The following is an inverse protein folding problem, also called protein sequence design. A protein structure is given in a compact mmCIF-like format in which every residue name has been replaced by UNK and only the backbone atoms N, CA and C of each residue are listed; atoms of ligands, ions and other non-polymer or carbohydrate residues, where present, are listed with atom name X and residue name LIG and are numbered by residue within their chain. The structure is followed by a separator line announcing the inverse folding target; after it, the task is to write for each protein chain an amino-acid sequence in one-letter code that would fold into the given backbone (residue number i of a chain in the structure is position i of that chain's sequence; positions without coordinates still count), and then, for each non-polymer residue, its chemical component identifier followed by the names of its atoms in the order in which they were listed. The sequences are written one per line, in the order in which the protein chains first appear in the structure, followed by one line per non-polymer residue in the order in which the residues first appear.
data_IF_075463625341
#
_entry.id   IF_075463625341
#
_cell.length_a   1.000
_cell.length_b   1.000
_cell.length_c   1.000
_cell.angle_alpha   90.00
_cell.angle_beta   90.00
_cell.angle_gamma   90.00
#
_symmetry.space_group_name_H-M   'P 1'
#
loop_
_entity.id
_entity.type
_entity.pdbx_description
1 polymer ?
#
# COMPACT_ATOMS: atom_id res chain seq x y z
N UNK A 1 14.44 -6.19 -26.01
CA UNK A 1 14.04 -5.25 -24.77
C UNK A 1 13.55 -5.78 -23.38
N UNK A 2 12.12 -6.51 -23.38
CA UNK A 2 11.80 -6.91 -22.37
C UNK A 2 11.99 -8.01 -22.09
N UNK A 3 12.68 -9.46 -23.35
CA UNK A 3 13.11 -10.55 -23.10
C UNK A 3 14.41 -10.17 -22.13
N UNK A 4 15.24 -9.64 -22.34
CA UNK A 4 16.71 -9.13 -21.64
C UNK A 4 16.54 -9.25 -20.03
N UNK A 5 15.57 -8.11 -20.37
CA UNK A 5 15.18 -7.45 -18.68
C UNK A 5 14.25 -8.56 -18.11
N UNK A 6 13.00 -9.28 -18.36
CA UNK A 6 12.92 -10.55 -17.80
C UNK A 6 13.82 -11.40 -17.51
N UNK A 7 15.26 -11.75 -18.19
CA UNK A 7 16.20 -12.55 -17.77
C UNK A 7 17.26 -12.50 -16.86
N UNK A 8 17.53 -10.93 -16.68
CA UNK A 8 18.43 -10.26 -15.47
C UNK A 8 19.53 -10.21 -16.90
N UNK A 9 19.81 -10.20 -18.12
CA UNK A 9 20.61 -9.78 -18.86
C UNK A 9 20.83 -8.07 -19.31
N UNK A 10 21.73 -7.86 -17.99
CA UNK A 10 21.94 -6.46 -17.99
C UNK A 10 22.92 -6.06 -18.94
N UNK A 11 24.12 -7.00 -19.67
CA UNK A 11 25.30 -6.67 -20.79
C UNK A 11 23.93 -6.39 -22.47
N UNK A 12 23.04 -7.05 -22.09
CA UNK A 12 22.17 -6.91 -23.48
C UNK A 12 21.33 -6.11 -23.81
N UNK A 13 21.00 -5.62 -22.37
CA UNK A 13 20.05 -4.64 -22.36
C UNK A 13 21.15 -3.46 -22.32
N UNK A 14 21.98 -3.02 -21.96
CA UNK A 14 22.86 -1.90 -21.97
C UNK A 14 23.71 -1.86 -23.41
N UNK A 15 23.64 -2.63 -24.48
CA UNK A 15 23.95 -3.47 -25.62
C UNK A 15 22.99 -2.93 -26.69
N UNK A 16 21.74 -2.94 -26.21
CA UNK A 16 20.67 -2.79 -27.10
C UNK A 16 20.01 -1.19 -26.47
N UNK A 17 20.59 -0.19 -25.48
CA UNK A 17 20.80 1.13 -25.57
C UNK A 17 21.35 1.41 -26.08
N UNK A 18 22.55 0.90 -26.16
CA UNK A 18 23.50 2.06 -27.05
C UNK A 18 23.24 1.67 -28.60
N UNK A 19 22.29 0.84 -28.90
CA UNK A 19 21.66 1.03 -30.46
C UNK A 19 20.35 1.66 -30.49
N UNK A 20 20.22 2.43 -29.44
CA UNK A 20 18.91 3.43 -29.56
C UNK A 20 17.99 2.90 -29.47
N UNK A 21 17.23 1.70 -28.76
CA UNK A 21 16.44 1.05 -28.77
C UNK A 21 15.49 1.39 -27.37
N UNK A 22 14.28 2.39 -27.59
CA UNK A 22 13.56 2.43 -26.59
C UNK A 22 13.27 1.76 -25.47
N UNK A 23 13.72 1.95 -24.43
CA UNK A 23 13.29 2.03 -23.22
C UNK A 23 11.98 1.76 -22.81
N UNK A 24 11.57 2.05 -23.33
CA UNK A 24 9.55 2.33 -22.94
C UNK A 24 8.75 1.25 -23.50
N UNK A 25 9.70 0.32 -24.92
CA UNK A 25 8.67 -0.20 -25.98
C UNK A 25 8.50 -1.78 -24.91
N UNK A 26 7.02 -1.07 -25.14
CA UNK A 26 6.07 -2.41 -24.87
C UNK A 26 5.66 -3.36 -25.70
N UNK A 27 5.23 -4.69 -25.09
CA UNK A 27 4.96 -6.16 -25.12
C UNK A 27 3.37 -5.14 -25.77
N UNK A 28 3.00 -6.54 -26.75
CA UNK A 28 1.03 -6.33 -27.45
C UNK A 28 0.33 -6.30 -26.21
N UNK A 29 0.60 -7.07 -24.76
CA UNK A 29 0.12 -6.36 -23.68
C UNK A 29 0.49 -5.84 -22.80
N UNK A 30 0.66 -4.51 -23.45
CA UNK A 30 1.60 -3.24 -22.48
C UNK A 30 2.45 -3.76 -21.62
N UNK A 31 3.33 -4.81 -21.07
CA UNK A 31 4.14 -4.91 -20.50
C UNK A 31 5.75 -4.28 -20.94
N UNK A 32 5.85 -2.90 -20.05
CA UNK A 32 7.41 -2.78 -20.27
C UNK A 32 8.49 -3.36 -20.04
N UNK A 33 9.94 -2.78 -20.68
CA UNK A 33 10.90 -3.38 -19.87
C UNK A 33 11.07 -3.43 -18.94
N UNK A 34 10.47 -2.42 -18.38
CA UNK A 34 10.17 -1.91 -16.39
C UNK A 34 9.70 -2.64 -16.07
N UNK A 35 8.84 -3.08 -16.47
CA UNK A 35 7.85 -3.98 -15.74
C UNK A 35 8.51 -5.50 -15.59
N UNK A 36 9.12 -5.98 -16.70
CA UNK A 36 9.70 -6.84 -16.27
C UNK A 36 11.35 -7.07 -15.70
N UNK A 37 12.26 -6.28 -15.52
CA UNK A 37 13.48 -5.98 -14.50
C UNK A 37 12.31 -6.29 -13.10
N UNK A 38 11.48 -5.22 -12.73
CA UNK A 38 10.67 -5.31 -11.35
C UNK A 38 10.16 -6.75 -11.06
N UNK A 39 9.46 -7.05 -11.83
CA UNK A 39 8.72 -8.62 -12.05
C UNK A 39 9.60 -10.07 -11.50
N UNK A 40 11.21 -9.48 -11.66
CA UNK A 40 11.91 -10.78 -11.51
C UNK A 40 13.22 -10.23 -10.85
N UNK A 41 12.77 -9.07 -10.31
CA UNK A 41 13.98 -8.82 -8.98
C UNK A 41 14.92 -8.25 -9.22
N UNK A 42 15.05 -7.72 -10.71
CA UNK A 42 16.80 -7.13 -11.58
C UNK A 42 16.92 -6.03 -11.15
N UNK A 43 17.42 -5.36 -9.89
CA UNK A 43 17.30 -3.92 -9.32
C UNK A 43 18.70 -3.04 -9.98
N UNK A 44 19.74 -4.09 -10.55
CA UNK A 44 20.55 -3.68 -11.45
C UNK A 44 19.86 -3.51 -12.95
N UNK A 45 19.26 -4.04 -13.60
CA UNK A 45 18.38 -3.60 -14.64
C UNK A 45 17.77 -2.73 -14.42
N UNK A 46 16.48 -2.29 -13.25
CA UNK A 46 15.82 -1.51 -12.71
C UNK A 46 16.24 -0.19 -12.88
N UNK A 47 17.62 0.14 -12.07
CA UNK A 47 18.07 1.18 -11.98
C UNK A 47 18.89 1.97 -13.60
N UNK A 48 19.52 0.90 -14.45
CA UNK A 48 19.89 0.99 -15.84
C UNK A 48 18.47 1.45 -16.78
N UNK A 49 17.48 0.89 -16.53
CA UNK A 49 16.21 1.47 -16.97
C UNK A 49 15.64 2.97 -16.83
N UNK A 50 15.62 3.34 -15.25
CA UNK A 50 15.60 4.61 -14.91
C UNK A 50 16.53 5.48 -15.26
N UNK A 51 17.55 5.49 -15.28
CA UNK A 51 18.66 5.83 -15.37
C UNK A 51 18.25 6.45 -16.94
N UNK A 52 17.76 5.98 -17.41
CA UNK A 52 17.74 6.00 -19.00
C UNK A 52 16.35 6.73 -19.34
N UNK A 53 15.47 6.91 -18.55
CA UNK A 53 14.09 7.70 -18.47
C UNK A 53 13.23 6.68 -18.76
N UNK A 54 12.94 5.27 -18.05
CA UNK A 54 11.98 4.53 -18.51
C UNK A 54 10.92 4.89 -17.70
N UNK A 55 9.90 5.11 -18.40
CA UNK A 55 8.57 5.29 -17.33
C UNK A 55 7.76 4.57 -16.17
N UNK A 56 8.66 5.60 -15.20
CA UNK A 56 8.06 4.75 -13.96
C UNK A 56 6.79 4.08 -13.63
N UNK A 57 5.97 4.45 -13.77
CA UNK A 57 4.38 4.35 -13.52
C UNK A 57 3.89 3.76 -15.09
N UNK A 58 4.43 3.41 -16.40
CA UNK A 58 4.07 2.35 -17.37
C UNK A 58 3.64 0.86 -16.80
N UNK A 59 2.13 1.16 -16.97
CA UNK A 59 1.10 -0.12 -16.83
C UNK A 59 0.70 -0.43 -17.59
N UNK A 60 1.00 -1.97 -17.60
CA UNK A 60 0.46 -2.86 -18.46
C UNK A 60 -1.25 -2.84 -18.97
N UNK A 61 -1.93 -3.58 -19.95
CA UNK A 61 -3.32 -3.19 -20.32
C UNK A 61 -4.14 -3.38 -18.77
N UNK A 62 -3.88 -4.13 -17.54
CA UNK A 62 -4.47 -4.37 -16.61
C UNK A 62 -4.52 -3.25 -15.71
N UNK A 63 -3.58 -2.29 -15.77
CA UNK A 63 -3.32 -1.15 -14.54
C UNK A 63 -1.87 -1.35 -13.97
N UNK A 64 -1.39 -2.79 -14.02
CA UNK A 64 -0.30 -3.43 -13.04
C UNK A 64 0.68 -2.50 -13.37
N UNK A 65 1.46 -1.25 -12.16
CA UNK A 65 2.83 -0.90 -12.83
C UNK A 65 3.92 -1.50 -12.32
N UNK A 66 5.11 -0.85 -12.59
CA UNK A 66 6.37 -2.31 -12.44
C UNK A 66 6.22 -1.76 -10.59
N UNK A 67 5.80 -0.72 -9.64
CA UNK A 67 5.61 -1.02 -8.36
C UNK A 67 4.58 -2.22 -7.88
N UNK A 68 3.00 -1.90 -8.92
CA UNK A 68 2.26 -3.53 -8.22
C UNK A 68 3.11 -4.96 -8.35
N UNK A 69 4.07 -4.96 -9.72
CA UNK A 69 3.84 -6.07 -9.83
C UNK A 69 5.59 -7.03 -8.99
N UNK A 70 6.35 -6.04 -9.01
CA UNK A 70 7.00 -5.94 -7.52
C UNK A 70 7.00 -5.88 -6.31
N UNK A 71 5.71 -5.56 -6.03
CA UNK A 71 4.83 -5.55 -4.90
C UNK A 71 4.71 -6.99 -4.68
N UNK A 72 3.51 -7.59 -5.26
CA UNK A 72 3.11 -8.80 -5.84
C UNK A 72 3.99 -10.12 -6.10
N UNK A 73 5.23 -9.55 -6.29
CA UNK A 73 6.31 -10.93 -6.32
C UNK A 73 7.17 -10.81 -5.29
N UNK A 74 7.15 -10.04 -4.12
CA UNK A 74 7.99 -9.76 -2.91
C UNK A 74 9.22 -9.20 -3.08
N UNK A 75 9.24 -8.19 -4.19
CA UNK A 75 11.10 -7.82 -4.65
C UNK A 75 11.17 -5.64 -4.20
N UNK A 76 11.66 -6.24 -2.71
CA UNK A 76 11.74 -5.10 -1.37
C UNK A 76 12.54 -4.42 -1.83
N UNK A 77 13.78 -4.63 -2.31
CA UNK A 77 14.90 -3.57 -2.79
C UNK A 77 13.99 -3.08 -4.50
N UNK A 78 13.65 -3.72 -5.23
CA UNK A 78 12.87 -2.53 -6.27
C UNK A 78 11.62 -1.57 -6.06
N UNK A 79 10.87 -2.45 -4.76
CA UNK A 79 9.98 -1.61 -4.48
C UNK A 79 10.71 -0.24 -3.99
N UNK A 80 11.21 -0.28 -3.09
CA UNK A 80 11.72 0.41 -2.16
C UNK A 80 12.78 1.65 -3.51
N UNK A 81 13.63 0.93 -3.75
CA UNK A 81 13.85 1.44 -5.54
C UNK A 81 12.69 2.64 -6.25
N UNK A 82 11.77 1.89 -6.70
CA UNK A 82 11.01 2.76 -7.41
C UNK A 82 9.94 3.78 -6.63
N UNK A 83 10.00 3.31 -5.05
CA UNK A 83 9.29 4.49 -4.51
C UNK A 83 10.33 5.85 -4.30
N UNK A 84 11.56 5.42 -4.07
CA UNK A 84 12.62 6.69 -4.10
C UNK A 84 12.78 7.28 -5.46
N UNK A 85 12.21 6.69 -6.67
CA UNK A 85 12.02 7.49 -7.80
C UNK A 85 10.67 8.11 -7.94
N UNK A 86 9.86 8.37 -6.65
CA UNK A 86 8.79 8.94 -6.77
C UNK A 86 7.30 7.79 -7.62
N UNK A 87 7.58 6.70 -7.56
CA UNK A 87 6.22 5.83 -7.87
C UNK A 87 5.03 6.19 -7.53
N UNK A 88 3.86 6.29 -8.27
CA UNK A 88 3.08 6.14 -7.28
C UNK A 88 2.12 5.39 -7.07
N UNK A 89 2.40 5.47 -5.41
CA UNK A 89 2.32 4.25 -4.33
C UNK A 89 0.27 3.72 -4.76
N UNK A 90 -0.70 5.17 -5.14
CA UNK A 90 -1.46 4.80 -5.12
C UNK A 90 -2.31 4.30 -6.02
N UNK A 91 -1.45 3.75 -7.46
CA UNK A 91 -2.05 2.99 -8.49
C UNK A 91 -2.41 1.62 -8.01
N UNK A 92 -3.78 1.82 -9.26
CA UNK A 92 -4.86 0.41 -9.17
C UNK A 92 -5.33 -0.48 -10.21
N UNK A 93 -5.51 -1.73 -10.24
CA UNK A 93 -5.47 -2.51 -11.16
C UNK A 93 -6.99 -2.14 -11.40
N UNK A 94 -7.04 -1.83 -13.17
CA UNK A 94 -8.39 -1.88 -13.57
C UNK A 94 -8.94 -2.83 -14.08
N UNK A 95 -8.45 -3.90 -14.07
CA UNK A 95 -8.71 -5.48 -14.34
C UNK A 95 -7.82 -6.58 -13.89
N UNK A 96 -8.32 -7.77 -13.91
CA UNK A 96 -7.57 -8.94 -13.68
C UNK A 96 -7.80 -10.07 -14.65
N UNK A 97 -6.94 -10.86 -15.33
CA UNK A 97 -7.47 -12.44 -16.14
C UNK A 97 -7.54 -12.98 -14.77
N UNK A 98 -6.69 -13.31 -13.69
CA UNK A 98 -6.17 -14.12 -12.78
C UNK A 98 -8.05 -14.29 -11.62
N UNK A 99 -8.32 -13.30 -11.26
CA UNK A 99 -9.77 -13.05 -10.47
C UNK A 99 -10.26 -11.33 -10.26
N UNK A 100 -11.89 -11.63 -10.29
CA UNK A 100 -12.36 -10.14 -10.11
C UNK A 100 -12.23 -9.65 -8.75
N UNK A 101 -11.54 -10.49 -7.92
CA UNK A 101 -11.35 -9.98 -6.41
C UNK A 101 -10.33 -9.08 -6.59
N UNK A 102 -8.97 -9.00 -7.28
CA UNK A 102 -7.87 -8.18 -7.83
C UNK A 102 -8.23 -6.71 -8.14
N UNK A 103 -9.60 -6.46 -8.84
CA UNK A 103 -9.98 -5.54 -9.57
C UNK A 103 -9.99 -4.19 -8.57
N UNK A 104 -9.17 -2.99 -8.72
CA UNK A 104 -9.53 -1.74 -7.36
C UNK A 104 -7.70 -1.61 -6.86
N UNK A 105 -7.65 -3.12 -6.78
CA UNK A 105 -6.15 -3.63 -5.84
C UNK A 105 -5.10 -2.57 -5.87
N UNK A 106 -4.58 -2.14 -4.52
CA UNK A 106 -3.26 -1.20 -5.14
C UNK A 106 -1.88 -2.55 -5.13
N UNK A 107 -1.02 -1.68 -4.74
CA UNK A 107 0.59 -2.29 -4.35
C UNK A 107 0.39 -2.66 -2.63
N UNK A 108 -0.37 -2.22 -1.94
CA UNK A 108 -0.17 -2.67 -0.62
C UNK A 108 -1.28 -3.46 -0.54
N UNK A 109 -2.38 -3.94 -1.16
CA UNK A 109 -3.32 -4.56 -0.77
C UNK A 109 -2.53 -6.63 -1.26
N UNK A 110 -1.78 -6.05 -2.73
CA UNK A 110 -1.45 -7.52 -3.51
C UNK A 110 -0.18 -8.17 -2.45
N UNK A 111 0.63 -7.15 -1.53
CA UNK A 111 1.60 -7.45 -0.84
C UNK A 111 1.01 -8.34 0.44
N UNK A 112 -0.06 -7.79 0.93
CA UNK A 112 -0.35 -8.56 1.97
C UNK A 112 -1.21 -9.48 1.65
N UNK A 113 -1.86 -10.00 0.30
CA UNK A 113 -2.60 -11.31 -0.45
C UNK A 113 -1.15 -12.50 -0.38
N UNK A 114 -0.27 -11.90 -0.80
CA UNK A 114 1.06 -12.39 -1.27
C UNK A 114 2.12 -12.85 -0.18
N UNK A 115 1.98 -11.74 1.49
CA UNK A 115 2.09 -12.66 2.59
C UNK A 115 3.91 -12.47 2.36
N UNK A 116 3.95 -11.03 1.40
CA UNK A 116 5.59 -9.65 1.08
C UNK A 116 5.48 -8.64 3.03
N UNK A 117 5.36 -9.56 3.88
CA UNK A 117 6.08 -8.23 5.16
C UNK A 117 6.97 -7.43 4.85
N UNK A 118 8.08 -7.51 4.63
CA UNK A 118 9.04 -6.64 3.97
C UNK A 118 8.32 -5.96 3.21
N UNK A 119 7.92 -5.75 2.24
CA UNK A 119 7.47 -4.89 1.03
C UNK A 119 5.71 -4.04 1.75
N UNK A 120 5.28 -4.79 2.44
CA UNK A 120 4.18 -4.24 3.34
C UNK A 120 4.84 -2.97 3.90
N UNK A 121 5.78 -3.40 4.63
CA UNK A 121 6.61 -2.18 5.60
C UNK A 121 7.20 -1.08 4.80
N UNK A 122 7.52 -1.32 3.64
CA UNK A 122 8.54 -0.67 2.59
C UNK A 122 6.95 0.71 2.67
N UNK A 123 6.08 -0.06 2.09
CA UNK A 123 4.93 0.76 1.83
C UNK A 123 4.34 1.45 2.63
N UNK A 124 3.90 1.28 3.83
CA UNK A 124 3.12 1.75 4.79
C UNK A 124 4.59 2.90 5.58
N UNK A 125 5.14 2.49 5.32
CA UNK A 125 6.74 4.07 5.61
C UNK A 125 7.06 5.01 4.47
N UNK A 126 6.30 4.67 3.21
CA UNK A 126 6.20 5.66 2.67
C UNK A 126 4.63 6.04 1.89
N UNK A 127 3.65 6.08 3.30
CA UNK A 127 3.06 6.44 3.56
C UNK A 127 1.32 6.02 2.46
N UNK A 128 1.49 4.44 2.20
CA UNK A 128 0.39 3.62 1.63
C UNK A 128 -0.80 4.07 2.72
N UNK A 129 -2.01 4.07 1.64
CA UNK A 129 -3.47 4.21 2.29
C UNK A 129 -3.92 2.82 2.68
N UNK A 130 -3.34 2.23 4.16
CA UNK A 130 -3.46 1.39 4.77
C UNK A 130 -5.11 0.73 4.75
N UNK A 131 -6.08 1.57 4.98
CA UNK A 131 -7.42 1.70 5.12
C UNK A 131 -8.65 1.81 3.69
N UNK A 132 -7.42 2.00 2.64
CA UNK A 132 -7.91 2.14 1.48
C UNK A 132 -8.64 0.79 0.78
N UNK A 133 -9.96 0.74 0.23
CA UNK A 133 -10.98 -0.43 -0.22
C UNK A 133 -10.71 -0.69 -1.61
N UNK A 134 -10.76 -1.77 -1.91
CA UNK A 134 -10.59 -2.19 -3.32
C UNK A 134 -12.21 -2.41 -4.06
N UNK A 135 -12.11 -3.18 -5.09
CA UNK A 135 -13.79 -2.61 -5.31
C UNK A 135 -14.52 -3.46 -5.18
N UNK A 136 -14.35 -4.44 -4.24
CA UNK A 136 -15.15 -5.53 -3.20
C UNK A 136 -15.07 -5.19 -1.64
N UNK A 137 -14.76 -4.02 -1.52
CA UNK A 137 -14.91 -3.25 0.07
C UNK A 137 -13.31 -3.74 0.75
N UNK A 138 -12.39 -4.69 0.50
CA UNK A 138 -11.48 -5.13 1.08
C UNK A 138 -10.47 -4.57 0.95
N UNK A 139 -9.59 -4.17 2.43
CA UNK A 139 -8.64 -3.65 2.56
C UNK A 139 -7.36 -4.35 2.45
N UNK A 140 -6.46 -4.10 2.95
CA UNK A 140 -4.98 -4.85 2.74
C UNK A 140 -5.14 -5.89 3.61
N UNK A 141 -5.78 -5.65 5.09
CA UNK A 141 -5.45 -6.59 6.34
C UNK A 141 -6.23 -7.65 6.10
N UNK A 142 -7.81 -7.37 5.44
CA UNK A 142 -8.17 -8.13 4.73
C UNK A 142 -8.23 -9.33 4.08
N UNK A 143 -7.18 -9.02 2.84
CA UNK A 143 -6.73 -9.72 1.62
C UNK A 143 -5.84 -10.90 2.69
N UNK A 144 -4.92 -10.25 3.78
CA UNK A 144 -3.89 -11.11 4.89
C UNK A 144 -4.48 -11.73 5.59
N UNK A 145 -5.49 -11.71 5.99
CA UNK A 145 -6.79 -12.27 6.76
C UNK A 145 -6.82 -13.76 6.17
N UNK A 146 -7.89 -13.39 5.06
CA UNK A 146 -8.03 -14.71 3.98
C UNK A 146 -7.26 -15.60 3.08
N UNK A 147 -6.17 -15.08 3.10
CA UNK A 147 -4.81 -15.84 3.18
C UNK A 147 -3.89 -16.18 4.43
N UNK A 148 -4.28 -16.22 5.30
CA UNK A 148 -3.79 -16.39 6.69
C UNK A 148 -1.76 -16.16 7.13
N UNK A 149 -1.94 -14.83 6.65
CA UNK A 149 -0.56 -13.87 6.37
C UNK A 149 -0.54 -13.42 8.00
N UNK A 150 -0.59 -14.11 9.29
CA UNK A 150 -0.85 -13.66 10.12
C UNK A 150 0.00 -12.28 11.15
N UNK A 151 1.90 -12.80 10.38
CA UNK A 151 2.53 -11.37 10.88
C UNK A 151 2.44 -9.88 10.16
N UNK A 152 1.98 -9.92 9.14
CA UNK A 152 1.33 -8.83 8.29
C UNK A 152 -0.28 -8.65 8.97
N UNK A 153 -0.97 -9.02 9.49
CA UNK A 153 -2.32 -8.57 10.10
C UNK A 153 -2.01 -8.22 11.55
N UNK A 154 -1.13 -8.84 12.28
CA UNK A 154 -0.18 -8.74 13.79
C UNK A 154 0.34 -6.71 13.52
N UNK A 155 0.69 -6.84 12.29
CA UNK A 155 1.84 -5.81 12.00
C UNK A 155 0.98 -4.40 12.20
N UNK A 156 -0.58 -4.99 10.76
CA UNK A 156 -1.30 -3.28 10.41
C UNK A 156 -2.00 -3.17 11.69
N UNK A 157 -2.60 -4.17 12.42
CA UNK A 157 -3.39 -3.97 14.12
C UNK A 157 -2.72 -3.45 14.40
N UNK A 158 -1.26 -3.29 14.72
CA UNK A 158 -0.64 -2.68 15.53
C UNK A 158 -0.56 -1.34 15.56
N UNK A 159 -0.54 -1.13 13.96
CA UNK A 159 -0.20 0.56 13.70
C UNK A 159 -2.15 0.64 13.87
N UNK A 160 -3.13 -0.13 13.76
CA UNK A 160 -4.44 0.46 13.75
C UNK A 160 -4.67 1.18 15.42
N UNK A 161 -3.94 0.02 15.96
CA UNK A 161 -3.84 0.52 17.60
C UNK A 161 -3.21 1.57 18.39
N UNK A 162 -2.17 2.19 17.49
CA UNK A 162 -1.13 3.17 18.13
C UNK A 162 -1.72 4.51 17.00
N UNK A 163 -2.94 4.46 16.12
CA UNK A 163 -3.60 5.57 15.64
C UNK A 163 -4.68 6.14 16.47
N UNK A 164 -5.47 5.09 16.83
CA UNK A 164 -6.61 5.31 17.82
C UNK A 164 -6.17 6.13 19.10
N UNK A 165 -4.55 5.12 19.55
CA UNK A 165 -4.48 5.78 21.08
C UNK A 165 -3.38 7.36 20.59
N UNK A 166 -3.22 7.60 19.52
CA UNK A 166 -2.60 8.60 19.67
C UNK A 166 -3.83 10.08 19.45
N UNK A 167 -4.60 9.17 19.16
CA UNK A 167 -5.98 10.70 19.01
C UNK A 167 -6.30 10.94 20.02
N UNK A 168 -6.54 9.62 21.14
CA UNK A 168 -7.15 9.79 22.46
C UNK A 168 -5.44 11.02 23.58
N UNK A 169 -6.40 12.07 23.79
CA UNK A 169 -5.12 12.13 24.85
C UNK A 169 -4.99 11.96 25.87
N UNK A 170 -3.59 11.53 26.36
CA UNK A 170 -3.32 10.84 27.51
C UNK A 170 -3.24 11.30 28.84
N UNK A 171 -4.52 12.58 28.89
CA UNK A 171 -3.87 12.80 30.36
C UNK A 171 -5.36 13.53 30.68
N UNK A 172 -6.73 12.65 31.49
CA UNK A 172 -7.80 12.98 31.53
C UNK A 172 -7.67 13.67 32.68
N UNK A 173 -6.73 14.10 33.78
CA UNK A 173 -6.76 14.89 34.75
C UNK A 173 -7.64 15.66 35.35
N UNK A 174 -7.37 16.68 34.14
CA UNK A 174 -7.90 17.52 34.26
C UNK A 174 -9.79 18.14 33.58
N UNK A 175 -10.14 16.73 33.62
CA UNK A 175 -11.20 16.69 32.59
C UNK A 175 -12.40 16.44 33.58
N UNK A 176 -13.85 17.09 34.10
CA UNK A 176 -15.01 16.55 34.79
C UNK A 176 -15.27 15.25 34.44
N UNK A 177 -15.29 15.21 35.49
CA UNK A 177 -15.56 13.55 36.17
C UNK A 177 -17.03 12.91 34.80
N UNK A 178 -18.03 13.39 34.79
CA UNK A 178 -19.04 13.03 33.43
C UNK A 178 -18.32 12.36 31.94
N UNK A 179 -17.68 13.57 31.69
CA UNK A 179 -16.93 13.28 30.63
C UNK A 179 -15.84 12.01 30.77
N UNK A 180 -15.10 12.05 31.60
CA UNK A 180 -14.48 10.95 31.72
C UNK A 180 -15.42 9.51 31.91
N UNK A 181 -16.56 9.41 32.88
CA UNK A 181 -17.17 8.26 32.33
C UNK A 181 -17.89 8.25 30.79
N UNK A 182 -18.42 8.79 30.55
CA UNK A 182 -18.68 9.11 28.91
C UNK A 182 -17.77 8.46 27.63
N UNK A 183 -16.23 8.98 28.25
CA UNK A 183 -15.72 7.88 27.58
C UNK A 183 -14.83 6.44 27.90
N UNK A 184 -14.67 6.65 29.01
CA UNK A 184 -15.42 4.85 29.39
C UNK A 184 -16.01 4.02 28.80
N UNK A 185 -17.74 4.65 28.95
CA UNK A 185 -18.27 4.08 28.72
C UNK A 185 -18.48 3.59 26.80
N UNK A 186 -17.75 4.84 26.29
CA UNK A 186 -17.85 4.65 24.84
C UNK A 186 -16.24 3.27 24.38
N UNK A 187 -15.37 3.94 24.86
CA UNK A 187 -14.34 2.44 25.14
C UNK A 187 -15.12 0.93 25.33
N UNK A 188 -15.89 1.09 26.47
CA UNK A 188 -16.43 -0.22 26.43
C UNK A 188 -17.47 -0.40 25.63
N UNK A 189 -18.00 0.36 24.69
CA UNK A 189 -19.35 0.65 23.63
C UNK A 189 -18.59 -0.01 22.80
N UNK A 190 -17.07 0.41 22.46
CA UNK A 190 -16.56 0.34 21.30
C UNK A 190 -15.43 -1.36 21.19
N UNK A 191 -15.00 -1.67 22.61
CA UNK A 191 -15.02 -3.12 22.54
C UNK A 191 -15.85 -4.12 22.62
N UNK A 192 -17.03 -4.02 23.10
CA UNK A 192 -17.84 -5.00 23.12
C UNK A 192 -19.23 -5.01 21.58
N UNK A 193 -19.18 -3.94 20.90
CA UNK A 193 -19.86 -3.76 19.81
C UNK A 193 -19.52 -3.99 18.53
N UNK A 194 -18.37 -3.80 18.09
CA UNK A 194 -17.40 -4.23 16.81
C UNK A 194 -18.17 -3.06 16.28
N UNK A 195 -18.38 -2.04 16.42
CA UNK A 195 -18.73 -0.75 16.19
C UNK A 195 -17.79 -0.89 14.50
N UNK A 196 -18.48 0.00 13.52
CA UNK A 196 -17.98 0.02 12.18
C UNK A 196 -16.92 1.49 12.59
N UNK A 197 -15.73 1.51 12.77
CA UNK A 197 -14.47 2.21 13.15
C UNK A 197 -15.10 3.73 12.40
N UNK A 198 -15.57 3.83 11.37
CA UNK A 198 -15.95 5.54 11.05
C UNK A 198 -17.11 6.01 11.74
N UNK A 199 -18.04 5.13 12.38
CA UNK A 199 -19.00 5.57 13.04
C UNK A 199 -18.17 5.80 14.43
N UNK A 200 -17.59 5.10 14.71
CA UNK A 200 -16.53 5.24 16.60
C UNK A 200 -16.08 6.70 16.16
N UNK A 201 -15.00 6.78 15.13
CA UNK A 201 -14.56 8.04 14.87
C UNK A 201 -15.28 9.46 14.33
N UNK A 202 -15.83 9.16 14.38
CA UNK A 202 -17.61 9.80 14.17
C UNK A 202 -18.35 10.61 15.28
N UNK A 203 -18.37 9.37 16.32
CA UNK A 203 -18.50 9.49 17.50
C UNK A 203 -17.70 10.63 18.40
N UNK A 204 -16.58 9.97 18.01
CA UNK A 204 -15.44 10.95 19.09
C UNK A 204 -15.30 11.74 18.54
N UNK A 205 -15.30 12.19 17.81
CA UNK A 205 -14.98 13.51 16.65
C UNK A 205 -16.23 14.76 17.33
N UNK A 206 -17.57 14.30 17.05
CA UNK A 206 -18.73 14.64 17.78
C UNK A 206 -18.35 15.45 19.34
N UNK A 207 -18.13 14.11 19.99
CA UNK A 207 -17.60 14.47 22.03
C UNK A 207 -16.59 15.57 21.69
N UNK A 208 -15.20 15.66 20.71
CA UNK A 208 -14.42 16.52 21.17
C UNK A 208 -14.50 17.53 20.52
N UNK A 209 -14.99 17.96 19.66
CA UNK A 209 -16.34 18.90 19.25
C UNK A 209 -16.86 19.68 20.40
N UNK A 210 -18.00 18.94 20.99
CA UNK A 210 -18.24 19.39 21.89
C UNK A 210 -18.13 19.94 23.02
N UNK A 211 -16.93 18.50 23.34
CA UNK A 211 -15.73 19.27 24.67
C UNK A 211 -15.16 20.55 24.21
N UNK A 212 -14.62 20.83 23.19
CA UNK A 212 -14.31 22.03 22.75
C UNK A 212 -14.92 23.22 22.68
N UNK A 213 -16.02 23.13 22.21
CA UNK A 213 -17.05 24.25 22.69
C UNK A 213 -17.33 24.57 24.12
N UNK A 214 -17.37 23.35 25.02
CA UNK A 214 -17.84 24.28 26.08
C UNK A 214 -16.54 24.49 27.11
N UNK A 215 -15.62 24.16 26.38
CA UNK A 215 -13.58 24.85 26.89
C UNK A 215 -13.77 26.49 26.70
N UNK A 216 -14.80 27.07 25.34
CA UNK A 216 -15.03 28.30 25.01
C UNK A 216 -16.22 29.15 25.75
N UNK A 217 -17.00 28.70 26.51
CA UNK A 217 -17.76 29.28 27.42
C UNK A 217 -17.50 29.42 29.00
#
# INVERSE_FOLDING_TARGET
MYISCRHGRSEIVKTLISKNVDVNISTLSGFSPLYAASAFGHIDIVNILISENAKIDAANHEGATPLFIASQMGHAEVVKELLSRNANIDTRLIKSAVSQIYIGCDSLMIACDKGHLPVVKILVQNNAKIYSESQNGWKGIDYARATEKNDIVEYLTNIEEIFITSEFPKNFSNYPIKYKIMIEEILLISTYFLLPNDLLIYMISQILKTIHLIKQL
#
